data_IF_997745455452
#
_entry.id   IF_997745455452
#
_cell.length_a   1.000
_cell.length_b   1.000
_cell.length_c   1.000
_cell.angle_alpha   90.00
_cell.angle_beta   90.00
_cell.angle_gamma   90.00
#
_symmetry.space_group_name_H-M   'P 1'
#
loop_
_entity.id
_entity.type
_entity.pdbx_description
1 polymer ?
#
# COMPACT_ATOMS: atom_id res chain seq x y z
N UNK A 1 21.01 -3.17 0.79
CA UNK A 1 19.55 -2.95 0.97
C UNK A 1 19.08 -4.47 1.78
N UNK A 2 18.17 -4.84 2.62
CA UNK A 2 17.87 -6.30 3.10
C UNK A 2 17.46 -6.70 1.61
N UNK A 3 16.86 -8.14 1.62
CA UNK A 3 16.24 -8.69 0.38
C UNK A 3 15.11 -8.70 0.41
N UNK A 4 14.60 -8.94 1.80
CA UNK A 4 13.58 -8.74 2.11
C UNK A 4 12.64 -7.09 1.55
N UNK A 5 13.10 -6.43 1.80
CA UNK A 5 12.73 -4.57 1.26
C UNK A 5 13.02 -4.50 -0.37
N UNK A 6 13.90 -5.27 -0.73
CA UNK A 6 13.86 -5.04 -2.02
C UNK A 6 12.43 -6.14 -3.03
N UNK A 7 12.49 -7.29 -2.34
CA UNK A 7 11.22 -7.58 -2.56
C UNK A 7 9.92 -7.61 -2.53
N UNK A 8 10.13 -6.71 -1.48
CA UNK A 8 8.75 -6.12 -1.32
C UNK A 8 8.22 -4.86 -2.06
N UNK A 9 9.96 -4.20 -2.30
CA UNK A 9 9.11 -3.00 -3.27
C UNK A 9 8.80 -3.00 -4.40
N UNK A 10 9.50 -4.16 -4.95
CA UNK A 10 9.01 -4.54 -6.60
C UNK A 10 7.47 -5.01 -6.48
N UNK A 11 7.05 -5.37 -4.78
CA UNK A 11 5.20 -5.97 -5.19
C UNK A 11 4.90 -4.01 -4.77
N UNK A 12 5.42 -3.24 -4.17
CA UNK A 12 4.71 -1.64 -3.79
C UNK A 12 5.11 -1.28 -5.31
N UNK A 13 5.88 -1.55 -5.87
CA UNK A 13 5.68 -0.28 -7.50
C UNK A 13 4.63 -1.29 -8.47
N UNK A 14 4.87 -2.73 -8.18
CA UNK A 14 3.69 -3.73 -9.26
C UNK A 14 2.09 -2.76 -9.15
N UNK A 15 2.15 -2.55 -7.72
CA UNK A 15 0.33 -2.19 -7.50
C UNK A 15 0.71 -0.75 -7.64
N UNK A 16 1.52 0.05 -7.91
CA UNK A 16 1.49 1.80 -7.87
C UNK A 16 1.20 1.28 -9.67
N UNK A 17 2.28 0.55 -10.50
CA UNK A 17 1.97 0.63 -11.86
C UNK A 17 0.58 0.21 -12.08
N UNK A 18 -0.16 -0.67 -11.69
CA UNK A 18 -1.48 -0.66 -11.73
C UNK A 18 -2.96 0.04 -11.75
N UNK A 19 -2.20 1.20 -10.46
CA UNK A 19 -3.05 2.41 -9.91
C UNK A 19 -2.76 3.80 -11.35
N UNK A 20 -1.38 3.51 -12.15
CA UNK A 20 -0.89 4.84 -12.96
C UNK A 20 -2.23 5.68 -13.85
N UNK A 21 -3.05 4.79 -14.27
CA UNK A 21 -3.96 5.81 -14.50
C UNK A 21 -5.35 6.38 -13.35
N UNK A 22 -4.65 6.41 -12.34
CA UNK A 22 -5.39 7.64 -11.32
C UNK A 22 -4.62 8.56 -11.00
N UNK A 23 -3.52 9.31 -12.00
CA UNK A 23 -2.70 10.36 -12.34
C UNK A 23 -2.12 10.84 -10.66
N UNK A 24 -1.13 9.83 -9.97
CA UNK A 24 -0.73 9.97 -8.95
C UNK A 24 -0.85 10.32 -7.99
N UNK A 25 -0.54 10.77 -7.24
CA UNK A 25 -0.55 11.47 -5.73
C UNK A 25 -0.42 13.06 -5.18
N UNK A 26 0.15 13.48 -6.44
CA UNK A 26 0.94 15.26 -6.03
C UNK A 26 -0.41 15.78 -5.41
N UNK A 27 -1.78 16.10 -6.56
CA UNK A 27 -2.56 16.67 -5.52
C UNK A 27 -3.47 16.28 -4.47
N UNK A 28 -2.82 14.94 -4.40
CA UNK A 28 -3.75 14.49 -3.05
C UNK A 28 -3.74 15.24 -1.22
N UNK A 29 -5.01 15.68 -1.13
CA UNK A 29 -4.20 16.08 0.60
C UNK A 29 -3.92 15.21 1.29
N UNK A 30 -2.98 15.29 2.44
CA UNK A 30 -2.84 14.97 3.35
C UNK A 30 -4.13 14.24 4.20
N UNK A 31 -5.10 14.88 4.45
CA UNK A 31 -6.60 14.21 4.58
C UNK A 31 -6.80 12.72 3.74
N UNK A 32 -6.85 12.87 2.82
CA UNK A 32 -7.05 12.17 2.00
C UNK A 32 -6.27 10.72 1.80
N UNK A 33 -5.17 11.06 1.95
CA UNK A 33 -3.96 10.12 1.84
C UNK A 33 -3.89 9.20 3.55
N UNK A 34 -4.14 9.98 4.20
CA UNK A 34 -4.79 9.45 5.45
C UNK A 34 -5.89 8.45 5.78
N UNK A 35 -6.64 9.10 5.19
CA UNK A 35 -8.26 8.26 5.00
C UNK A 35 -8.31 7.20 4.50
N UNK A 36 -7.34 7.11 3.11
CA UNK A 36 -6.91 5.80 2.41
C UNK A 36 -6.16 4.96 3.50
N UNK A 37 -5.10 5.49 4.01
CA UNK A 37 -4.12 4.35 4.62
C UNK A 37 -5.11 3.61 5.72
N UNK A 38 -6.07 4.02 6.66
CA UNK A 38 -7.01 3.39 7.20
C UNK A 38 -7.81 2.42 6.28
N UNK A 39 -8.21 2.76 5.54
CA UNK A 39 -8.98 2.11 4.87
C UNK A 39 -7.99 0.54 3.98
N UNK A 40 -6.84 1.03 3.78
CA UNK A 40 -5.98 -0.11 3.49
C UNK A 40 -5.51 -1.22 4.45
N UNK A 41 -5.60 -0.46 5.63
CA UNK A 41 -5.41 -1.29 7.16
C UNK A 41 -6.76 -1.67 7.06
N UNK A 42 -7.62 -1.59 6.98
CA UNK A 42 -9.19 -2.49 7.42
C UNK A 42 -8.96 -3.69 6.17
N UNK A 43 -8.55 -3.20 5.02
CA UNK A 43 -8.47 -4.23 3.93
C UNK A 43 -7.35 -5.78 4.43
N UNK A 44 -6.21 -4.71 4.92
CA UNK A 44 -5.19 -5.38 5.69
C UNK A 44 -5.81 -6.83 6.77
N UNK A 45 -6.51 -6.02 7.63
CA UNK A 45 -6.97 -7.29 8.49
C UNK A 45 -8.14 -8.42 7.95
N UNK A 46 -8.82 -7.72 7.13
CA UNK A 46 -9.62 -8.75 6.43
C UNK A 46 -9.38 -10.03 5.92
N UNK A 47 -8.16 -9.44 5.30
CA UNK A 47 -7.15 -10.61 4.14
C UNK A 47 -6.56 -11.45 5.34
N UNK A 48 -5.92 -11.15 6.07
CA UNK A 48 -5.19 -11.82 7.19
C UNK A 48 -6.31 -12.62 8.05
N UNK A 49 -7.68 -12.18 8.26
CA UNK A 49 -8.60 -13.00 8.68
C UNK A 49 -9.07 -14.36 7.79
N UNK A 50 -8.92 -13.52 6.53
CA UNK A 50 -9.63 -14.02 5.42
C UNK A 50 -8.25 -15.62 5.26
N UNK A 51 -7.08 -15.32 5.74
CA UNK A 51 -5.76 -15.88 5.07
C UNK A 51 -5.86 -16.87 6.74
N UNK A 52 -6.58 -16.86 7.60
CA UNK A 52 -6.42 -17.59 8.74
C UNK A 52 -7.26 -18.76 8.46
N UNK A 53 -8.39 -18.34 8.27
CA UNK A 53 -9.68 -19.13 7.92
C UNK A 53 -9.50 -20.15 6.86
N UNK A 54 -9.55 -19.54 5.80
CA UNK A 54 -8.82 -20.46 4.60
C UNK A 54 -7.54 -19.94 3.61
N UNK A 55 -6.44 -20.78 4.23
CA UNK A 55 -5.14 -20.40 3.80
C UNK A 55 -5.07 -21.16 2.14
N UNK A 56 -4.76 -20.26 1.11
CA UNK A 56 -4.71 -20.61 -0.04
C UNK A 56 -3.67 -19.65 -0.54
N UNK A 57 -3.31 -19.85 -2.10
CA UNK A 57 -2.02 -19.14 -2.71
C UNK A 57 -2.98 -17.40 -2.75
N UNK A 58 -4.22 -17.62 -3.33
CA UNK A 58 -5.19 -16.38 -3.38
C UNK A 58 -5.04 -15.49 -2.13
N UNK A 59 -5.17 -15.83 -0.66
CA UNK A 59 -4.97 -15.29 0.48
C UNK A 59 -4.52 -14.82 0.73
N UNK A 60 -2.53 -15.56 0.31
CA UNK A 60 -1.55 -15.24 0.62
C UNK A 60 -1.11 -13.86 0.03
N UNK A 61 -2.04 -14.35 -1.57
CA UNK A 61 -1.91 -13.09 -2.18
C UNK A 61 -2.42 -11.75 -1.87
N UNK A 62 -3.47 -12.14 -1.31
CA UNK A 62 -4.12 -10.58 -0.92
C UNK A 62 -3.49 -9.75 0.03
N UNK A 63 -2.78 -11.01 1.42
CA UNK A 63 -2.11 -10.20 2.22
C UNK A 63 -1.01 -9.74 1.52
N UNK A 64 -0.42 -9.89 0.40
CA UNK A 64 0.53 -9.54 0.12
C UNK A 64 0.60 -7.87 -0.71
N UNK A 65 -0.62 -8.28 -1.46
CA UNK A 65 -0.93 -7.03 -1.96
C UNK A 65 -1.20 -5.76 -1.18
N UNK A 66 -2.23 -5.77 0.36
CA UNK A 66 -3.03 -4.96 1.13
C UNK A 66 -1.61 -4.66 1.90
N UNK A 67 -0.42 -5.58 1.89
CA UNK A 67 0.61 -4.98 2.53
C UNK A 67 1.33 -3.74 2.11
N UNK A 68 1.26 -4.26 0.50
CA UNK A 68 1.78 -3.42 -0.16
C UNK A 68 1.51 -1.84 -0.42
N UNK A 69 -0.08 -1.71 -0.49
CA UNK A 69 -1.07 -1.00 -0.48
C UNK A 69 -1.29 -0.05 0.43
N UNK A 70 -0.67 -0.51 1.89
CA UNK A 70 -0.80 0.58 2.97
C UNK A 70 0.81 0.90 3.01
N UNK A 71 1.61 0.04 2.44
CA UNK A 71 3.40 0.45 2.41
C UNK A 71 3.12 1.97 1.56
N UNK A 72 2.68 1.85 0.55
CA UNK A 72 2.45 2.91 -0.50
C UNK A 72 2.06 4.32 -0.18
N UNK A 73 0.94 4.00 0.29
CA UNK A 73 0.09 5.23 1.14
C UNK A 73 0.75 5.59 2.09
N UNK A 74 1.50 5.24 3.11
CA UNK A 74 2.35 5.92 3.97
C UNK A 74 3.36 6.29 3.40
N UNK A 75 4.35 5.82 2.24
CA UNK A 75 5.10 6.65 1.22
C UNK A 75 4.65 7.67 0.76
N UNK A 76 3.36 7.95 0.19
CA UNK A 76 3.14 9.05 -0.48
C UNK A 76 2.43 10.00 0.40
N UNK A 77 2.06 9.80 1.77
CA UNK A 77 2.40 10.68 3.05
C UNK A 77 3.68 11.78 3.18
N UNK A 78 4.30 10.48 3.35
CA UNK A 78 5.93 10.87 3.59
C UNK A 78 6.55 12.16 2.62
N UNK A 79 6.35 11.23 1.28
CA UNK A 79 6.55 12.21 0.34
C UNK A 79 5.82 13.60 -0.17
N UNK A 80 4.60 13.26 0.44
CA UNK A 80 3.79 15.13 0.31
C UNK A 80 4.46 15.76 1.57
N UNK A 81 4.75 15.46 2.27
CA UNK A 81 5.02 16.16 3.81
C UNK A 81 6.50 16.50 3.70
N UNK A 82 7.34 16.04 3.06
CA UNK A 82 8.68 16.24 2.39
C UNK A 82 8.91 17.28 1.23
N UNK A 83 7.86 17.11 0.22
CA UNK A 83 7.75 18.56 -0.86
C UNK A 83 7.00 19.42 -0.27
N UNK A 84 5.97 19.82 0.74
CA UNK A 84 5.30 20.77 1.32
C UNK A 84 6.10 21.67 2.02
N UNK A 85 7.25 20.83 2.56
CA UNK A 85 7.92 21.58 3.53
C UNK A 85 9.65 22.56 2.61
N UNK A 86 9.48 22.39 1.28
CA UNK A 86 10.23 23.35 0.69
C UNK A 86 9.77 24.30 0.00
#
# INVERSE_FOLDING_TARGET
MRNEVVEFANVMEEKLKANEHRGGWDDCSIDFLTYRLREEQAELFNALRLYHMFPSDDTRKRVEDECADMANFAMMIRDKVMKDSK
#
